data_IF_395153142776
#
_entry.id   IF_395153142776
#
_cell.length_a   1.000
_cell.length_b   1.000
_cell.length_c   1.000
_cell.angle_alpha   90.00
_cell.angle_beta   90.00
_cell.angle_gamma   90.00
#
_symmetry.space_group_name_H-M   'P 1'
#
loop_
_entity.id
_entity.type
_entity.pdbx_description
1 polymer ?
#
# COMPACT_ATOMS: atom_id res chain seq x y z
N UNK A 1 -10.57 12.80 -8.20
CA UNK A 1 -10.76 13.90 -7.06
C UNK A 1 -10.45 12.76 -5.52
N UNK A 2 -10.65 11.70 -5.68
CA UNK A 2 -10.49 11.03 -3.96
C UNK A 2 -8.79 10.68 -3.89
N UNK A 3 -8.11 10.14 -4.85
CA UNK A 3 -6.65 9.94 -4.48
C UNK A 3 -6.21 11.75 -4.71
N UNK A 4 -6.67 12.50 -5.12
CA UNK A 4 -5.75 14.00 -4.55
C UNK A 4 -5.79 14.35 -2.94
N UNK A 5 -7.18 14.13 -2.63
CA UNK A 5 -7.83 14.12 -1.10
C UNK A 5 -7.27 13.03 -0.33
N UNK A 6 -7.01 11.70 -0.47
CA UNK A 6 -5.96 10.74 -0.05
C UNK A 6 -4.57 11.09 -0.12
N UNK A 7 -3.91 11.69 -0.58
CA UNK A 7 -2.66 12.42 -0.75
C UNK A 7 -2.65 14.13 0.07
N UNK A 8 -3.39 14.69 0.12
CA UNK A 8 -3.33 15.62 0.93
C UNK A 8 -3.07 15.39 2.05
N UNK A 9 -4.27 14.04 3.05
CA UNK A 9 -4.18 13.93 4.29
C UNK A 9 -3.16 13.34 4.31
N UNK A 10 -2.73 12.36 3.54
CA UNK A 10 -1.07 11.58 4.15
C UNK A 10 -0.15 12.53 4.00
N UNK A 11 0.06 13.61 3.48
CA UNK A 11 0.46 15.02 4.42
C UNK A 11 0.77 15.80 4.45
N UNK A 12 -0.31 15.33 5.54
CA UNK A 12 -1.03 16.46 6.55
C UNK A 12 0.11 16.20 7.82
N UNK A 13 0.82 17.72 8.31
CA UNK A 13 1.90 17.26 9.56
C UNK A 13 1.36 16.19 10.91
N UNK A 14 -0.29 16.61 10.84
CA UNK A 14 -0.63 15.36 12.16
C UNK A 14 -0.75 13.84 11.67
N UNK A 15 -1.17 14.19 11.00
CA UNK A 15 -1.34 12.25 9.81
C UNK A 15 0.04 11.82 10.12
N UNK A 16 1.22 12.57 9.26
CA UNK A 16 2.58 12.03 9.44
C UNK A 16 3.34 12.07 10.95
N UNK A 17 2.82 12.46 11.71
CA UNK A 17 3.01 12.52 13.14
C UNK A 17 2.53 11.08 13.90
N UNK A 18 1.16 10.70 13.58
CA UNK A 18 0.69 9.61 14.04
C UNK A 18 1.23 8.63 13.45
N UNK A 19 1.64 8.51 11.85
CA UNK A 19 2.19 7.48 11.12
C UNK A 19 2.86 6.97 12.14
N UNK A 20 4.50 8.31 11.89
CA UNK A 20 5.63 8.31 12.90
C UNK A 20 5.74 7.41 14.22
N UNK A 21 4.39 7.85 14.85
CA UNK A 21 4.54 7.27 16.45
C UNK A 21 4.04 5.84 16.58
N UNK A 22 3.64 5.32 15.38
CA UNK A 22 3.24 3.89 14.89
C UNK A 22 4.46 3.18 14.40
N UNK A 23 5.56 3.53 13.74
CA UNK A 23 7.05 3.28 13.50
C UNK A 23 6.46 2.85 11.58
N UNK A 24 5.72 3.63 11.38
CA UNK A 24 4.85 3.45 9.42
C UNK A 24 5.16 4.94 8.99
N UNK A 25 5.94 4.86 7.49
CA UNK A 25 5.93 6.24 7.26
C UNK A 25 4.57 6.23 6.19
N UNK A 26 3.90 6.82 6.01
CA UNK A 26 3.03 7.32 5.11
C UNK A 26 3.77 7.66 3.33
N UNK A 27 3.29 6.05 2.75
CA UNK A 27 3.75 6.35 1.07
C UNK A 27 2.25 6.88 0.22
N UNK A 28 2.33 7.80 -0.51
CA UNK A 28 1.05 8.26 -1.35
C UNK A 28 1.94 7.72 -3.08
N UNK A 29 0.75 7.72 -3.83
CA UNK A 29 1.39 7.46 -5.25
C UNK A 29 0.28 7.94 -6.17
N UNK A 30 0.46 7.82 -7.22
CA UNK A 30 -0.87 7.95 -8.58
C UNK A 30 -1.52 7.01 -8.64
N UNK A 31 -2.84 6.91 -9.36
CA UNK A 31 -3.55 5.34 -9.30
C UNK A 31 -3.06 4.55 -10.19
N UNK A 32 -2.57 5.41 -11.31
CA UNK A 32 -1.73 3.98 -12.42
C UNK A 32 -0.71 3.13 -11.67
N UNK A 33 -0.04 4.19 -10.47
CA UNK A 33 1.14 3.33 -10.23
C UNK A 33 0.80 2.68 -9.07
N UNK A 34 -0.64 2.64 -8.44
CA UNK A 34 -1.14 1.94 -7.34
C UNK A 34 -1.73 0.32 -8.38
N UNK A 35 -2.32 0.64 -9.17
CA UNK A 35 -2.88 -0.23 -10.17
C UNK A 35 -2.03 -1.35 -10.16
N UNK A 36 -0.48 -0.34 -10.83
CA UNK A 36 0.67 -1.38 -11.23
C UNK A 36 1.36 -2.39 -9.96
N UNK A 37 1.07 -1.26 -8.79
CA UNK A 37 1.89 -1.79 -7.73
C UNK A 37 1.03 -3.53 -7.70
N UNK A 38 -0.43 -3.36 -7.31
CA UNK A 38 -1.48 -4.06 -7.17
C UNK A 38 -1.29 -5.45 -7.96
N UNK A 39 -1.08 -5.08 -9.58
CA UNK A 39 -0.80 -6.17 -10.26
C UNK A 39 0.71 -7.50 -10.27
N UNK A 40 1.44 -6.53 -9.82
CA UNK A 40 2.98 -6.94 -9.68
C UNK A 40 2.85 -7.91 -8.50
N UNK A 41 2.23 -7.09 -7.23
CA UNK A 41 2.20 -7.74 -5.92
C UNK A 41 1.58 -9.29 -6.20
N UNK A 42 0.22 -9.16 -6.61
CA UNK A 42 -0.60 -10.53 -7.37
C UNK A 42 0.01 -11.73 -7.75
N UNK A 43 0.75 -11.15 -9.17
CA UNK A 43 1.55 -11.94 -9.31
C UNK A 43 2.88 -12.88 -8.45
N UNK A 44 3.41 -11.83 -7.90
CA UNK A 44 4.21 -12.56 -6.78
C UNK A 44 3.59 -13.18 -5.79
N UNK A 45 2.71 -12.60 -5.26
CA UNK A 45 2.54 -13.41 -3.80
C UNK A 45 1.66 -14.87 -4.47
N UNK A 46 0.94 -15.03 -5.74
CA UNK A 46 -0.05 -16.29 -6.09
C UNK A 46 1.58 -17.24 -6.10
N UNK A 47 1.86 -16.63 -6.86
CA UNK A 47 3.19 -17.17 -7.19
C UNK A 47 3.90 -18.26 -5.75
N UNK A 48 4.18 -17.55 -4.93
CA UNK A 48 4.62 -17.96 -3.30
C UNK A 48 3.96 -18.31 -2.63
N UNK A 49 2.67 -18.26 -2.68
CA UNK A 49 1.44 -19.14 -2.05
C UNK A 49 1.60 -20.63 -2.73
N UNK A 50 1.31 -20.73 -4.39
CA UNK A 50 1.23 -21.71 -5.06
C UNK A 50 2.63 -22.70 -4.96
N UNK A 51 3.64 -22.32 -4.49
CA UNK A 51 5.11 -22.65 -4.11
C UNK A 51 5.79 -23.60 -3.50
N UNK A 52 4.75 -22.44 -1.88
CA UNK A 52 4.78 -22.95 -0.69
C UNK A 52 3.72 -23.80 -0.23
N UNK A 53 2.92 -24.15 -1.04
CA UNK A 53 1.70 -25.12 -0.23
C UNK A 53 1.11 -24.64 0.80
N UNK A 54 0.96 -23.26 1.31
CA UNK A 54 -0.22 -22.34 2.24
C UNK A 54 -1.00 -22.38 1.94
N UNK A 55 -2.31 -22.62 3.05
CA UNK A 55 -3.80 -22.44 2.69
C UNK A 55 -4.07 -21.14 3.86
N UNK A 56 -5.08 -20.58 3.43
CA UNK A 56 -5.89 -19.81 4.63
C UNK A 56 -6.68 -21.50 4.92
N UNK A 57 -7.20 -21.37 6.64
CA UNK A 57 -7.94 -22.35 7.33
C UNK A 57 -9.21 -22.07 7.01
#
# INVERSE_FOLDING_TARGET
RLNAEVVKVLNAADVRERFASLGVEPISSTPEEMEAYVKAELARWSKVVKDSGARVD
#
